data_IF_606867093309
#
_entry.id   IF_606867093309
#
_cell.length_a   1.000
_cell.length_b   1.000
_cell.length_c   1.000
_cell.angle_alpha   90.00
_cell.angle_beta   90.00
_cell.angle_gamma   90.00
#
_symmetry.space_group_name_H-M   'P 1'
#
loop_
_entity.id
_entity.type
_entity.pdbx_description
1 polymer ?
#
# COMPACT_ATOMS: atom_id res chain seq x y z
N UNK A 1 25.71 6.26 -2.28
CA UNK A 1 24.29 6.45 -3.01
C UNK A 1 23.07 6.70 -2.10
N UNK A 2 22.95 8.11 -1.97
CA UNK A 2 21.62 9.13 -1.54
C UNK A 2 20.24 8.11 -2.14
N UNK A 3 20.43 7.02 -1.59
CA UNK A 3 18.77 6.30 -2.13
C UNK A 3 17.79 7.56 -2.02
N UNK A 4 16.92 7.88 -2.95
CA UNK A 4 15.71 8.15 -2.91
C UNK A 4 14.91 7.54 -2.75
N UNK A 5 14.26 7.77 -1.50
CA UNK A 5 12.93 7.01 -1.09
C UNK A 5 11.60 7.56 -0.79
N UNK A 6 10.66 7.10 -1.26
CA UNK A 6 9.40 7.82 -0.87
C UNK A 6 8.50 7.27 0.25
N UNK A 7 7.70 7.83 0.94
CA UNK A 7 7.23 7.87 1.98
C UNK A 7 5.62 7.10 1.22
N UNK A 8 4.52 6.31 1.83
CA UNK A 8 3.79 6.12 1.38
C UNK A 8 2.52 6.86 2.39
N UNK A 9 1.76 7.42 2.61
CA UNK A 9 0.05 7.64 3.15
C UNK A 9 -0.78 5.92 3.31
N UNK A 10 -1.17 5.55 3.92
CA UNK A 10 -2.70 5.24 3.99
C UNK A 10 -3.71 5.79 3.25
N UNK A 11 -4.23 5.78 2.23
CA UNK A 11 -5.69 6.69 1.43
C UNK A 11 -6.74 6.35 2.29
N UNK A 12 -6.62 5.19 3.72
CA UNK A 12 -8.04 5.15 4.21
C UNK A 12 -8.37 6.42 5.64
N UNK A 13 -6.89 6.40 5.97
CA UNK A 13 -6.14 7.07 7.40
C UNK A 13 -5.36 8.24 7.44
N UNK A 14 -4.83 8.50 6.29
CA UNK A 14 -4.05 9.26 5.88
C UNK A 14 -2.54 9.05 6.93
N UNK A 15 -2.32 8.16 7.34
CA UNK A 15 -1.39 8.15 8.44
C UNK A 15 0.24 7.47 7.49
N UNK A 16 1.12 8.15 7.36
CA UNK A 16 2.42 7.98 6.69
C UNK A 16 2.86 6.53 7.14
N UNK A 17 2.56 5.12 6.98
CA UNK A 17 3.26 4.14 7.60
C UNK A 17 4.27 3.34 7.08
N UNK A 18 4.69 3.79 5.45
CA UNK A 18 5.48 2.88 4.47
C UNK A 18 6.15 3.57 4.02
N UNK A 19 7.85 3.47 3.73
CA UNK A 19 9.07 3.89 3.18
C UNK A 19 9.50 3.10 2.56
N UNK A 20 9.88 3.42 0.88
CA UNK A 20 10.32 2.36 -0.38
C UNK A 20 11.59 2.80 -0.98
N UNK A 21 12.44 2.01 -1.63
CA UNK A 21 13.09 2.74 -3.05
C UNK A 21 12.09 2.80 -4.10
N UNK A 22 12.06 3.66 -5.18
CA UNK A 22 11.67 3.44 -6.43
C UNK A 22 11.73 1.80 -6.75
N UNK A 23 10.81 1.32 -7.49
CA UNK A 23 10.89 0.08 -7.61
C UNK A 23 10.67 -1.13 -6.89
N UNK A 24 10.27 -0.49 -5.27
CA UNK A 24 9.90 -1.65 -4.52
C UNK A 24 8.12 -1.32 -4.40
N UNK A 25 8.12 -2.71 -4.17
CA UNK A 25 6.42 -3.04 -3.78
C UNK A 25 6.17 -3.09 -2.58
N UNK A 26 4.99 -2.47 -1.34
CA UNK A 26 4.79 -3.07 -0.37
C UNK A 26 3.31 -3.63 -0.20
N UNK A 27 2.87 -4.96 0.25
CA UNK A 27 1.62 -5.40 0.57
C UNK A 27 1.02 -6.00 1.89
N UNK A 28 0.13 -4.85 2.21
CA UNK A 28 0.11 -5.01 4.06
C UNK A 28 -1.19 -4.16 4.76
N UNK A 29 -1.35 -4.61 5.73
CA UNK A 29 -2.23 -3.88 6.35
C UNK A 29 -2.49 -2.89 6.97
N UNK A 30 -3.06 -2.01 7.29
CA UNK A 30 -2.86 -1.01 7.90
C UNK A 30 -2.92 -1.16 9.54
N UNK A 31 -1.88 -0.47 10.06
CA UNK A 31 -2.28 -1.22 11.88
C UNK A 31 -2.91 -0.21 12.77
N UNK A 32 -3.59 0.98 12.04
CA UNK A 32 -4.26 2.06 12.20
C UNK A 32 -6.03 1.56 11.89
N UNK A 33 -6.16 1.17 10.73
CA UNK A 33 -7.52 0.83 10.47
C UNK A 33 -7.94 -0.41 9.75
N UNK A 34 -6.76 -0.93 9.85
CA UNK A 34 -7.03 -2.42 9.91
C UNK A 34 -6.64 -3.24 8.36
N UNK A 35 -7.28 -2.14 7.10
CA UNK A 35 -7.23 -1.95 5.74
C UNK A 35 -6.07 -2.44 5.19
N UNK A 36 -6.16 -3.86 4.49
CA UNK A 36 -4.56 -4.14 3.11
C UNK A 36 -4.95 -3.25 2.30
N UNK A 37 -3.80 -2.90 2.48
CA UNK A 37 -3.20 -1.73 1.37
C UNK A 37 -2.08 -2.33 0.63
N UNK A 38 -2.27 -2.11 -0.85
CA UNK A 38 -1.09 -2.70 -1.83
C UNK A 38 -0.58 -1.32 -1.98
N UNK A 39 0.96 -0.81 -2.32
CA UNK A 39 2.05 0.68 -2.75
C UNK A 39 3.03 -0.06 -3.08
N UNK A 40 2.64 0.94 -4.51
CA UNK A 40 3.94 0.76 -5.35
C UNK A 40 4.74 1.81 -5.47
N UNK A 41 6.19 1.65 -5.36
CA UNK A 41 6.78 2.78 -5.39
C UNK A 41 7.47 3.00 -6.77
N UNK A 42 7.36 4.26 -7.52
CA UNK A 42 7.89 4.00 -8.73
C UNK A 42 8.76 5.48 -9.08
N UNK A 43 9.56 5.46 -10.20
CA UNK A 43 11.02 6.88 -10.30
C UNK A 43 9.86 7.94 -10.03
N UNK A 44 8.75 8.13 -10.56
CA UNK A 44 7.66 9.45 -10.80
C UNK A 44 7.18 9.63 -9.07
N UNK A 45 7.07 8.46 -8.73
CA UNK A 45 6.35 8.74 -7.37
C UNK A 45 5.80 7.50 -6.82
N UNK A 46 4.20 7.60 -5.76
CA UNK A 46 4.23 6.55 -5.11
C UNK A 46 2.79 6.27 -5.06
N UNK A 47 2.18 5.19 -5.39
CA UNK A 47 0.89 4.55 -5.88
C UNK A 47 0.37 3.82 -4.55
N UNK A 48 -0.45 4.39 -3.67
CA UNK A 48 -1.23 2.80 -2.38
C UNK A 48 -2.28 3.44 -2.75
N UNK A 49 -2.71 1.93 -2.85
CA UNK A 49 -4.29 1.79 -2.96
C UNK A 49 -5.03 0.90 -2.01
N UNK A 50 -6.05 1.12 -1.75
CA UNK A 50 -6.96 0.22 -0.20
C UNK A 50 -7.21 -1.40 -0.84
N UNK A 51 -6.86 -2.47 -0.81
CA UNK A 51 -7.64 -3.29 -1.72
C UNK A 51 -8.57 -4.13 0.04
N UNK A 52 -9.98 -3.79 -0.80
CA UNK A 52 -10.94 -3.99 0.19
C UNK A 52 -10.43 -5.71 -0.29
N UNK A 53 -10.14 -6.47 0.92
CA UNK A 53 -10.22 -8.02 0.85
C UNK A 53 -11.50 -8.25 0.29
N UNK A 54 -11.60 -8.69 -0.65
CA UNK A 54 -12.28 -9.04 -1.68
C UNK A 54 -12.60 -10.50 -1.08
N UNK A 55 -13.20 -10.62 0.41
CA UNK A 55 -14.40 -11.99 0.38
C UNK A 55 -14.13 -12.39 -0.61
N UNK A 56 -13.74 -13.79 -0.54
CA UNK A 56 -13.68 -14.90 -2.11
C UNK A 56 -15.74 -14.79 -1.67
N UNK A 57 -16.51 -13.98 -2.66
CA UNK A 57 -17.29 -14.50 -2.97
C UNK A 57 -17.43 -16.13 -3.53
N UNK A 58 -17.44 -16.98 -2.63
CA UNK A 58 -17.92 -18.24 -2.74
C UNK A 58 -18.93 -18.59 -3.76
N UNK A 59 -19.19 -18.35 -4.98
CA UNK A 59 -20.07 -18.32 -5.79
C UNK A 59 -20.34 -19.84 -5.00
N UNK A 60 -22.07 -20.29 -4.45
CA UNK A 60 -22.72 -21.22 -4.58
C UNK A 60 -22.99 -21.73 -5.96
N UNK A 61 -22.74 -22.96 -6.33
CA UNK A 61 -23.08 -23.72 -7.10
C UNK A 61 -23.62 -25.47 -6.52
#
# INVERSE_FOLDING_TARGET
MEGTFFLASCPICGRVLFRGSPSSKIEGGCPKCGEYLKISFTEHGVNAVASKREAKKTLPD
#
